data_IF_894371088691
#
_entry.id   IF_894371088691
#
_cell.length_a   1.000
_cell.length_b   1.000
_cell.length_c   1.000
_cell.angle_alpha   90.00
_cell.angle_beta   90.00
_cell.angle_gamma   90.00
#
_symmetry.space_group_name_H-M   'P 1'
#
loop_
_entity.id
_entity.type
_entity.pdbx_description
1 polymer ?
#
# COMPACT_ATOMS: atom_id res chain seq x y z
N UNK A 1 -12.84 12.54 22.08
CA UNK A 1 -12.73 11.17 20.97
C UNK A 1 -12.23 10.09 21.36
N UNK A 2 -12.93 9.22 20.34
CA UNK A 2 -12.05 7.75 20.41
C UNK A 2 -10.89 7.86 20.31
N UNK A 3 -9.62 7.13 21.34
CA UNK A 3 -8.33 7.01 19.49
C UNK A 3 -8.03 6.55 18.70
N UNK A 4 -8.16 6.96 17.88
CA UNK A 4 -7.29 6.18 16.36
C UNK A 4 -6.62 5.47 16.66
N UNK A 5 -6.61 4.10 16.51
CA UNK A 5 -5.42 3.27 16.11
C UNK A 5 -5.29 1.65 15.25
N UNK A 6 -4.05 2.46 14.84
CA UNK A 6 -3.39 1.44 13.89
C UNK A 6 -2.77 0.17 13.82
N UNK A 7 -3.34 -0.96 14.09
CA UNK A 7 -2.64 -2.22 14.28
C UNK A 7 -1.86 -2.24 12.85
N UNK A 8 -0.39 -2.30 12.79
CA UNK A 8 0.23 -2.08 11.73
C UNK A 8 1.49 -2.95 11.66
N UNK A 9 2.10 -3.38 10.43
CA UNK A 9 3.52 -3.90 10.18
C UNK A 9 3.93 -3.43 9.04
N UNK A 10 5.30 -2.60 9.80
CA UNK A 10 6.16 -1.53 9.01
C UNK A 10 6.49 -1.95 8.05
N UNK A 11 6.52 -2.81 6.92
CA UNK A 11 6.93 -3.70 5.98
C UNK A 11 5.75 -3.72 4.85
N UNK A 12 4.41 -3.75 5.80
CA UNK A 12 2.96 -3.93 4.99
C UNK A 12 2.95 -3.32 4.12
N UNK A 13 2.60 -3.35 2.89
CA UNK A 13 2.47 -2.44 1.63
C UNK A 13 0.76 -1.35 1.74
N UNK A 14 -0.13 -2.47 2.49
CA UNK A 14 -1.80 -2.31 2.51
C UNK A 14 -1.29 -1.77 4.31
N UNK A 15 -0.17 -1.24 5.12
CA UNK A 15 -0.38 -0.52 6.02
C UNK A 15 0.53 0.32 5.99
N UNK A 16 0.99 0.59 5.08
CA UNK A 16 1.97 1.81 4.25
C UNK A 16 0.60 2.66 3.51
N UNK A 17 -0.21 2.38 2.85
CA UNK A 17 -1.13 2.95 2.24
C UNK A 17 -2.10 3.78 3.18
N UNK A 18 -2.59 3.24 4.62
CA UNK A 18 -3.16 3.86 5.45
C UNK A 18 -2.42 4.96 6.47
N UNK A 19 -0.99 4.36 6.87
CA UNK A 19 0.29 5.87 7.21
C UNK A 19 -0.26 7.19 6.33
N UNK A 20 -0.01 6.99 4.70
CA UNK A 20 -0.07 7.71 3.64
C UNK A 20 -1.60 8.45 4.20
N UNK A 21 -2.19 7.79 3.77
CA UNK A 21 -3.57 8.61 4.38
C UNK A 21 -4.21 9.31 5.34
N UNK A 22 -3.91 8.68 6.63
CA UNK A 22 -3.90 9.05 7.77
C UNK A 22 -2.79 10.29 8.10
N UNK A 23 -1.98 10.61 7.56
CA UNK A 23 -1.11 11.57 7.36
C UNK A 23 -1.16 13.03 6.44
N UNK A 24 -2.28 12.51 5.15
CA UNK A 24 -2.73 13.57 4.55
C UNK A 24 -3.83 13.78 4.92
N UNK A 25 -5.13 13.28 5.79
CA UNK A 25 -6.24 13.92 6.31
C UNK A 25 -5.64 14.23 8.15
N UNK A 26 -4.35 14.80 8.37
CA UNK A 26 -3.82 14.93 9.58
C UNK A 26 -4.59 14.87 10.67
N UNK A 27 -5.06 13.38 10.55
CA UNK A 27 -5.42 12.47 11.64
C UNK A 27 -3.61 11.75 12.37
N UNK A 28 -4.20 12.07 13.93
CA UNK A 28 -3.00 11.38 14.70
C UNK A 28 -3.85 10.16 14.87
N UNK A 29 -2.82 9.56 15.14
CA UNK A 29 -3.04 7.77 15.54
C UNK A 29 -1.63 7.21 16.29
N UNK A 30 -2.24 6.03 17.21
CA UNK A 30 -1.72 5.78 17.73
C UNK A 30 -1.14 3.86 16.74
N UNK A 31 0.24 3.97 16.16
CA UNK A 31 0.28 2.76 15.75
C UNK A 31 0.71 1.74 17.15
N UNK A 32 0.42 0.03 16.86
CA UNK A 32 0.48 -0.97 17.88
C UNK A 32 0.73 -2.36 16.53
N UNK A 33 2.27 -2.14 16.49
CA UNK A 33 2.89 -3.35 15.88
C UNK A 33 1.96 -4.42 15.74
N UNK A 34 2.82 -5.09 14.41
CA UNK A 34 1.78 -6.56 14.75
C UNK A 34 2.90 -7.08 13.80
N UNK A 35 4.32 -8.08 14.68
CA UNK A 35 4.94 -8.82 13.97
C UNK A 35 4.43 -10.11 13.16
N UNK A 36 4.51 -9.58 11.28
CA UNK A 36 4.53 -11.32 10.77
C UNK A 36 5.71 -12.11 10.55
N UNK A 37 6.74 -11.43 11.25
CA UNK A 37 7.57 -12.77 11.08
C UNK A 37 7.31 -13.62 12.13
N UNK A 38 6.90 -13.05 13.43
CA UNK A 38 7.05 -13.75 14.83
C UNK A 38 5.73 -14.57 14.79
N UNK A 39 4.58 -14.24 13.59
CA UNK A 39 3.20 -15.08 13.58
C UNK A 39 2.51 -14.55 14.11
N UNK A 40 2.56 -12.61 14.81
CA UNK A 40 1.46 -12.48 15.73
C UNK A 40 0.25 -12.07 15.49
N UNK A 41 -0.10 -11.78 13.69
CA UNK A 41 -1.06 -12.13 13.22
C UNK A 41 -2.10 -12.76 12.96
N UNK A 42 -1.43 -14.10 14.01
CA UNK A 42 -2.37 -15.27 13.73
C UNK A 42 -2.74 -15.68 15.31
N UNK A 43 -2.29 -14.94 16.17
CA UNK A 43 -2.72 -14.85 17.32
C UNK A 43 -4.02 -14.60 17.54
N UNK A 44 -5.00 -14.99 18.97
CA UNK A 44 -6.15 -15.20 19.04
C UNK A 44 -6.87 -13.57 18.92
N UNK A 45 -5.86 -12.57 19.77
CA UNK A 45 -6.47 -11.28 20.16
C UNK A 45 -6.28 -10.54 18.53
N UNK A 46 -5.41 -11.40 17.56
CA UNK A 46 -5.31 -10.36 16.56
C UNK A 46 -6.50 -11.15 15.57
N UNK A 47 -7.27 -11.72 15.56
CA UNK A 47 -7.62 -12.40 14.77
C UNK A 47 -9.15 -12.18 15.32
N UNK A 48 -9.68 -12.18 16.41
CA UNK A 48 -10.69 -11.70 16.69
C UNK A 48 -10.70 -9.94 16.41
N UNK A 49 -10.04 -9.52 15.93
CA UNK A 49 -9.99 -8.19 15.32
C UNK A 49 -10.22 -8.66 13.54
N UNK A 50 -9.44 -9.04 13.00
CA UNK A 50 -9.38 -9.76 11.96
C UNK A 50 -9.29 -10.71 11.72
N UNK A 51 -10.49 -11.80 11.46
CA UNK A 51 -10.59 -13.15 10.93
C UNK A 51 -9.67 -13.32 9.78
N UNK A 52 -9.01 -12.57 9.21
CA UNK A 52 -8.14 -13.41 8.06
C UNK A 52 -6.71 -13.13 8.51
N UNK A 53 -6.39 -12.82 9.61
CA UNK A 53 -5.39 -12.57 10.00
C UNK A 53 -3.97 -11.85 9.33
N UNK A 54 -4.57 -10.98 8.94
CA UNK A 54 -4.01 -9.58 7.84
C UNK A 54 -3.72 -8.78 8.28
N UNK A 55 -2.68 -7.75 8.51
CA UNK A 55 -2.73 -6.20 8.68
C UNK A 55 -3.20 -5.70 7.36
N UNK A 56 -3.63 -4.00 7.35
CA UNK A 56 -3.83 -3.30 8.21
C UNK A 56 -5.14 -3.68 9.42
N UNK A 57 -5.63 -3.47 10.50
CA UNK A 57 -6.62 -2.90 11.10
C UNK A 57 -6.81 -1.59 11.70
N UNK A 58 -7.92 -0.81 11.28
CA UNK A 58 -7.59 0.29 12.01
C UNK A 58 -9.17 0.76 13.28
N UNK A 59 -9.01 1.17 14.10
CA UNK A 59 -9.91 1.58 14.86
C UNK A 59 -10.15 3.06 14.92
N UNK A 60 -11.23 3.53 14.18
CA UNK A 60 -11.78 4.95 13.92
C UNK A 60 -12.93 4.98 14.01
N UNK A 61 -13.46 6.06 14.52
CA UNK A 61 -14.62 6.35 14.93
C UNK A 61 -16.29 5.59 15.68
N UNK A 62 -15.37 4.89 16.44
CA UNK A 62 -16.17 3.73 16.99
C UNK A 62 -16.24 2.32 16.27
N UNK A 63 -15.30 2.86 14.85
CA UNK A 63 -15.48 1.12 14.20
C UNK A 63 -14.08 1.06 13.93
N UNK A 64 -14.54 -1.04 13.88
CA UNK A 64 -12.89 -1.68 13.84
C UNK A 64 -13.07 -1.89 12.29
N UNK A 65 -12.06 -1.87 11.23
CA UNK A 65 -11.99 -1.62 9.78
C UNK A 65 -11.17 -2.28 9.57
N UNK A 66 -10.87 -3.32 8.51
CA UNK A 66 -10.33 -4.02 7.63
C UNK A 66 -10.14 -3.85 6.22
N UNK A 67 -9.11 -3.98 5.35
CA UNK A 67 -8.98 -3.78 4.02
C UNK A 67 -8.52 -2.66 3.32
N UNK A 68 -7.73 -2.46 3.39
CA UNK A 68 -7.05 -1.22 3.12
C UNK A 68 -7.71 -0.46 2.21
N UNK A 69 -7.97 -0.40 0.71
CA UNK A 69 -9.02 0.45 0.26
C UNK A 69 -10.41 0.43 0.54
N UNK A 70 -10.69 -0.19 1.52
CA UNK A 70 -12.20 0.19 2.21
C UNK A 70 -11.97 1.14 2.58
N UNK A 71 -11.13 1.01 4.12
CA UNK A 71 -10.10 2.04 4.83
C UNK A 71 -10.42 3.35 4.29
N UNK A 72 -9.81 3.03 2.80
CA UNK A 72 -9.40 4.45 2.34
C UNK A 72 -10.44 5.06 1.72
N UNK A 73 -11.41 4.36 1.46
CA UNK A 73 -13.23 4.97 0.78
C UNK A 73 -13.69 5.35 1.65
N UNK A 74 -13.54 5.06 2.99
CA UNK A 74 -13.63 5.49 4.37
C UNK A 74 -13.63 6.69 4.65
N UNK A 75 -12.29 6.76 4.42
CA UNK A 75 -11.69 8.05 5.20
C UNK A 75 -11.59 9.22 4.25
N UNK A 76 -12.06 8.74 2.30
CA UNK A 76 -11.71 9.84 1.36
C UNK A 76 -13.64 10.30 2.13
N UNK A 77 -14.47 9.61 2.11
CA UNK A 77 -15.87 10.40 2.34
C UNK A 77 -15.78 11.27 3.37
N UNK A 78 -15.24 10.21 4.65
CA UNK A 78 -15.63 10.86 5.65
C UNK A 78 -14.93 12.24 6.13
N UNK A 79 -13.76 12.40 5.64
CA UNK A 79 -12.93 13.01 5.59
C UNK A 79 -12.71 14.37 4.31
N UNK A 80 -13.66 13.72 3.13
CA UNK A 80 -13.56 14.80 2.66
C UNK A 80 -12.01 14.99 1.27
N UNK A 81 -11.01 13.77 1.53
CA UNK A 81 -9.60 13.78 0.99
C UNK A 81 -9.60 14.07 -0.31
N UNK A 82 -10.41 13.90 -1.16
CA UNK A 82 -10.28 13.95 -2.69
C UNK A 82 -9.64 13.04 -3.38
N UNK A 83 -9.49 11.43 -2.86
CA UNK A 83 -8.27 10.95 -3.12
C UNK A 83 -9.20 9.93 -4.15
N UNK A 84 -10.18 10.61 -5.15
CA UNK A 84 -10.79 10.25 -6.45
C UNK A 84 -11.68 11.31 -7.03
N UNK A 85 -11.49 11.00 -8.44
CA UNK A 85 -12.57 12.40 -8.88
C UNK A 85 -13.68 12.04 -8.42
N UNK A 86 -15.18 13.06 -8.42
CA UNK A 86 -16.38 12.67 -8.17
C UNK A 86 -17.03 12.91 -9.40
N UNK A 87 -16.74 12.69 -10.39
CA UNK A 87 -17.14 12.25 -11.60
C UNK A 87 -16.84 9.87 -12.10
N UNK A 88 -18.11 10.09 -12.64
CA UNK A 88 -18.40 8.56 -12.50
C UNK A 88 -17.19 8.12 -13.53
N UNK A 89 -17.21 8.64 -14.31
CA UNK A 89 -15.90 8.05 -15.88
C UNK A 89 -14.34 8.20 -15.56
N UNK A 90 -14.19 9.11 -14.38
CA UNK A 90 -12.98 9.51 -13.99
C UNK A 90 -12.89 8.49 -12.94
N UNK A 91 -13.29 8.92 -11.82
CA UNK A 91 -12.94 7.64 -10.95
C UNK A 91 -13.34 6.42 -11.05
N UNK A 92 -13.49 5.77 -11.76
CA UNK A 92 -13.65 4.27 -12.39
C UNK A 92 -12.07 4.06 -13.19
N UNK A 93 -11.80 4.73 -13.56
CA UNK A 93 -10.41 4.99 -13.95
C UNK A 93 -9.34 5.12 -13.44
N UNK A 94 -8.87 5.72 -12.35
CA UNK A 94 -8.28 6.25 -11.10
C UNK A 94 -8.24 5.08 -10.14
N UNK A 95 -9.78 4.44 -10.20
CA UNK A 95 -9.89 3.30 -9.17
C UNK A 95 -9.10 2.29 -9.95
N UNK A 96 -9.68 1.98 -11.18
CA UNK A 96 -8.93 0.68 -12.17
C UNK A 96 -6.72 0.73 -12.11
N UNK A 97 -6.77 2.52 -12.37
CA UNK A 97 -5.02 2.07 -11.90
C UNK A 97 -4.78 1.76 -10.91
N UNK A 98 -5.50 1.85 -9.40
CA UNK A 98 -5.16 2.03 -8.27
C UNK A 98 -4.83 0.60 -7.72
N UNK A 99 -6.04 -0.14 -8.49
CA UNK A 99 -6.51 -1.87 -8.46
C UNK A 99 -5.63 -2.70 -8.65
N UNK A 100 -5.02 -2.01 -10.03
CA UNK A 100 -3.95 -2.89 -10.91
C UNK A 100 -2.63 -2.96 -9.90
N UNK A 101 -2.53 -2.54 -8.91
CA UNK A 101 -1.21 -2.35 -7.99
C UNK A 101 -1.94 -3.23 -6.59
N UNK A 102 -2.75 -2.55 -6.40
CA UNK A 102 -3.90 -3.50 -5.00
C UNK A 102 -4.15 -4.36 -5.00
N UNK A 103 -4.85 -5.16 -6.26
CA UNK A 103 -5.17 -6.55 -6.55
C UNK A 103 -4.62 -6.98 -7.12
N UNK A 104 -3.48 -6.83 -8.45
CA UNK A 104 -3.05 -7.59 -9.27
C UNK A 104 -1.74 -7.48 -8.72
N UNK A 105 -0.78 -6.97 -8.10
CA UNK A 105 0.42 -6.97 -7.86
C UNK A 105 0.80 -7.50 -6.47
N UNK A 106 -0.01 -6.85 -5.27
CA UNK A 106 0.40 -6.86 -4.11
C UNK A 106 -0.18 -8.01 -3.51
N UNK A 107 -1.29 -8.54 -3.80
CA UNK A 107 -1.85 -9.55 -3.15
C UNK A 107 -1.39 -11.35 -3.49
N UNK A 108 -0.72 -11.03 -4.91
CA UNK A 108 0.34 -12.18 -5.30
C UNK A 108 1.94 -11.86 -4.55
N UNK A 109 2.26 -11.12 -4.35
CA UNK A 109 3.45 -10.81 -3.70
C UNK A 109 3.35 -10.91 -1.84
N UNK A 110 1.97 -11.06 -1.55
CA UNK A 110 1.88 -11.21 -0.15
C UNK A 110 2.88 -12.48 0.83
N UNK A 111 3.58 -12.00 1.53
CA UNK A 111 4.23 -13.15 2.38
C UNK A 111 4.26 -14.29 2.53
N UNK A 112 2.63 -14.76 2.85
CA UNK A 112 2.11 -16.07 2.74
C UNK A 112 2.09 -16.41 1.24
N UNK A 113 1.67 -15.77 0.15
CA UNK A 113 1.60 -16.74 -1.10
C UNK A 113 3.28 -17.06 -1.43
N UNK A 114 4.11 -15.78 -1.19
CA UNK A 114 5.64 -16.33 -1.44
C UNK A 114 6.22 -17.36 -0.78
N UNK A 115 5.88 -17.09 0.75
CA UNK A 115 6.32 -18.55 1.14
C UNK A 115 5.75 -19.96 0.82
N UNK A 116 4.08 -20.00 0.26
CA UNK A 116 3.73 -21.24 0.22
C UNK A 116 4.25 -21.41 -1.29
N UNK A 117 5.10 -20.13 -2.57
CA UNK A 117 5.27 -21.00 -3.70
C UNK A 117 6.80 -21.50 -3.40
N UNK A 118 7.26 -20.77 -2.46
CA UNK A 118 8.50 -21.79 -1.92
C UNK A 118 8.32 -22.55 -1.35
N UNK A 119 7.82 -22.97 -0.67
CA UNK A 119 7.67 -24.87 -0.61
C UNK A 119 6.81 -25.58 -1.76
N UNK A 120 6.23 -25.50 -2.21
CA UNK A 120 5.61 -25.81 -3.35
C UNK A 120 7.09 -25.90 -4.32
N UNK A 121 8.05 -25.77 -4.69
CA UNK A 121 9.93 -25.56 -4.78
C UNK A 121 10.53 -26.30 -4.60
N UNK A 122 9.98 -27.14 -3.45
CA UNK A 122 10.93 -27.61 -2.40
C UNK A 122 11.65 -26.66 -1.54
N UNK A 123 11.40 -25.73 -1.50
CA UNK A 123 12.26 -24.44 -0.76
C UNK A 123 13.70 -24.27 -2.04
N UNK A 124 13.94 -23.91 -2.78
CA UNK A 124 14.87 -23.97 -3.61
C UNK A 124 15.07 -22.26 -3.47
N UNK A 125 16.49 -21.89 -3.26
CA UNK A 125 17.36 -21.06 -3.06
C UNK A 125 17.07 -20.02 -4.49
N UNK A 126 16.55 -18.44 -3.62
CA UNK A 126 16.37 -17.32 -4.62
C UNK A 126 14.82 -17.30 -4.66
N UNK A 127 13.77 -18.35 -4.80
CA UNK A 127 12.47 -18.81 -5.16
C UNK A 127 11.67 -17.24 -4.60
N UNK A 128 11.64 -16.86 -3.38
CA UNK A 128 11.21 -15.88 -3.20
C UNK A 128 11.35 -14.19 -4.15
N UNK A 129 12.90 -14.44 -4.04
CA UNK A 129 13.16 -13.15 -4.79
C UNK A 129 13.07 -12.69 -6.09
N UNK A 130 12.83 -14.66 -7.00
CA UNK A 130 12.18 -14.66 -8.49
C UNK A 130 10.75 -14.60 -8.31
N UNK A 131 10.29 -14.95 -8.12
CA UNK A 131 8.65 -15.05 -7.61
C UNK A 131 7.95 -13.12 -7.15
N UNK A 132 9.13 -12.88 -6.67
CA UNK A 132 8.37 -11.13 -6.63
C UNK A 132 8.99 -10.48 -7.92
N UNK A 133 10.02 -10.43 -8.19
CA UNK A 133 10.66 -10.37 -9.52
C UNK A 133 9.70 -10.05 -10.97
N UNK A 134 8.92 -11.72 -10.69
CA UNK A 134 8.60 -11.94 -11.91
C UNK A 134 7.33 -11.67 -11.83
N UNK A 135 6.12 -11.14 -10.41
CA UNK A 135 5.01 -10.09 -10.91
C UNK A 135 5.09 -9.13 -10.41
N UNK A 136 5.90 -7.98 -9.89
CA UNK A 136 6.16 -6.96 -9.74
C UNK A 136 6.26 -6.02 -11.22
N UNK A 137 7.89 -6.88 -11.65
CA UNK A 137 8.44 -5.75 -12.61
C UNK A 137 7.24 -5.73 -13.99
N UNK A 138 6.70 -6.79 -14.86
CA UNK A 138 5.41 -6.53 -15.54
C UNK A 138 4.20 -5.62 -14.80
N UNK A 139 3.44 -6.51 -13.91
CA UNK A 139 2.85 -5.22 -13.23
C UNK A 139 2.97 -3.54 -13.19
N UNK A 140 4.28 -3.20 -12.72
CA UNK A 140 4.74 -1.56 -12.86
C UNK A 140 4.59 -1.20 -14.70
N UNK A 141 5.41 -2.43 -15.21
CA UNK A 141 5.19 -1.62 -17.05
C UNK A 141 3.81 -1.78 -17.27
N UNK A 142 2.80 -2.53 -16.94
CA UNK A 142 1.39 -2.08 -17.37
C UNK A 142 0.71 -0.90 -16.16
N UNK A 143 1.63 -0.34 -15.09
CA UNK A 143 0.39 0.44 -14.61
C UNK A 143 1.66 1.60 -15.33
N UNK A 144 2.68 1.47 -15.51
CA UNK A 144 3.75 3.00 -16.69
C UNK A 144 2.97 3.32 -17.96
N UNK A 145 2.10 2.18 -18.15
CA UNK A 145 1.46 2.50 -19.77
C UNK A 145 -0.23 2.92 -19.71
N UNK A 146 -0.63 2.17 -18.51
CA UNK A 146 -1.56 3.06 -17.92
C UNK A 146 -1.47 4.39 -17.57
N UNK A 147 -0.92 5.01 -16.79
CA UNK A 147 -0.44 6.19 -16.32
C UNK A 147 -0.27 6.98 -17.33
N UNK A 148 0.05 6.36 -18.39
CA UNK A 148 0.67 7.16 -20.01
C UNK A 148 -1.31 8.39 -20.44
N UNK A 149 -2.06 6.87 -19.59
CA UNK A 149 -3.71 7.74 -20.19
C UNK A 149 -3.98 8.96 -19.32
N UNK A 150 -3.45 9.27 -18.38
CA UNK A 150 -3.66 10.65 -17.47
C UNK A 150 -3.15 11.63 -17.30
N UNK A 151 -3.02 12.94 -17.09
CA UNK A 151 -2.75 14.11 -16.94
C UNK A 151 -1.73 13.95 -15.47
N UNK A 152 -0.54 14.07 -15.92
CA UNK A 152 0.30 13.90 -14.50
C UNK A 152 0.43 15.49 -14.04
N UNK A 153 0.88 15.63 -12.79
CA UNK A 153 1.09 17.00 -12.70
C UNK A 153 1.08 17.03 -10.84
N UNK A 154 1.88 16.92 -10.39
CA UNK A 154 2.88 16.19 -10.36
C UNK A 154 2.51 14.43 -10.03
N UNK A 155 1.57 14.31 -9.86
CA UNK A 155 0.75 13.36 -9.20
C UNK A 155 0.59 12.33 -10.13
N UNK A 156 0.11 10.62 -9.79
CA UNK A 156 -0.53 10.07 -11.16
C UNK A 156 -1.74 10.54 -11.66
N UNK A 157 -2.64 11.35 -11.40
CA UNK A 157 -4.03 11.88 -11.84
C UNK A 157 -4.07 13.31 -11.65
N UNK A 158 -2.91 14.06 -11.21
CA UNK A 158 -3.41 16.11 -11.54
C UNK A 158 -2.18 16.28 -10.34
N UNK A 159 -2.63 16.98 -9.77
CA UNK A 159 -1.98 18.29 -8.63
C UNK A 159 -1.99 17.98 -7.27
N UNK A 160 -2.46 16.99 -6.78
CA UNK A 160 -2.66 16.65 -5.86
C UNK A 160 -2.23 15.24 -5.64
N UNK A 161 -2.13 14.56 -4.50
CA UNK A 161 -1.67 12.88 -4.23
C UNK A 161 -3.13 12.56 -4.12
N UNK A 162 -3.36 11.18 -4.87
CA UNK A 162 -4.82 10.41 -4.88
C UNK A 162 -5.08 9.08 -4.50
N UNK A 163 -5.59 8.29 -4.69
CA UNK A 163 -5.82 7.00 -4.33
C UNK A 163 -4.39 5.89 -5.15
N UNK A 164 -4.30 6.56 -6.56
CA UNK A 164 -3.30 5.77 -7.41
C UNK A 164 -2.10 6.08 -6.56
N UNK A 165 -1.72 7.06 -6.24
CA UNK A 165 -0.53 7.41 -5.58
C UNK A 165 0.12 6.61 -4.47
N UNK A 166 -1.22 6.75 -3.38
CA UNK A 166 -1.32 5.91 -2.20
C UNK A 166 -0.99 4.28 -2.37
N UNK A 167 -1.62 3.90 -3.75
CA UNK A 167 -1.34 2.63 -3.83
C UNK A 167 0.32 2.09 -4.46
N UNK A 168 0.65 3.08 -5.30
CA UNK A 168 2.02 3.09 -6.15
C UNK A 168 3.35 3.01 -4.91
N UNK A 169 3.20 3.96 -4.14
CA UNK A 169 4.38 4.05 -3.12
C UNK A 169 4.81 2.92 -2.49
N UNK A 170 3.54 2.45 -1.98
CA UNK A 170 4.24 0.76 -1.45
C UNK A 170 5.02 -0.05 -2.16
N UNK A 171 4.46 -0.02 -3.14
CA UNK A 171 4.97 -0.93 -4.37
C UNK A 171 6.06 -0.36 -4.91
N UNK A 172 6.76 0.65 -4.89
CA UNK A 172 7.71 0.97 -5.37
C UNK A 172 8.62 0.74 -4.13
N UNK A 173 8.41 1.15 -3.20
CA UNK A 173 9.50 0.38 -1.97
C UNK A 173 9.34 -1.15 -2.16
N UNK A 174 8.31 -2.14 -2.45
CA UNK A 174 9.03 -3.26 -2.65
C UNK A 174 9.40 -3.58 -3.63
N UNK A 175 9.03 -3.04 -4.95
CA UNK A 175 10.14 -3.23 -5.96
C UNK A 175 11.78 -3.20 -5.84
N UNK A 176 11.93 -1.83 -5.18
CA UNK A 176 13.11 -1.64 -4.60
C UNK A 176 13.99 -2.41 -3.61
N UNK A 177 13.31 -3.08 -2.40
CA UNK A 177 13.76 -3.75 -1.81
C UNK A 177 13.76 -4.95 -2.26
N UNK A 178 13.55 -6.01 -3.34
CA UNK A 178 12.85 -7.05 -4.35
C UNK A 178 14.22 -6.86 -5.29
N UNK A 179 14.90 -5.27 -5.50
CA UNK A 179 15.76 -5.31 -6.84
C UNK A 179 15.66 -5.45 -7.79
N UNK A 180 14.00 -5.31 -8.53
CA UNK A 180 13.03 -4.78 -9.24
C UNK A 180 14.20 -3.68 -10.07
N UNK A 181 14.33 -3.80 -11.69
CA UNK A 181 14.87 -2.47 -12.15
C UNK A 181 13.49 -1.41 -12.69
N UNK A 182 13.15 -0.52 -12.71
CA UNK A 182 12.28 0.57 -13.16
C UNK A 182 12.81 1.62 -13.66
N UNK A 183 13.83 1.46 -14.02
CA UNK A 183 14.40 2.54 -14.51
C UNK A 183 14.25 3.37 -16.33
N UNK A 184 13.29 2.59 -16.49
CA UNK A 184 12.78 2.43 -17.82
C UNK A 184 11.14 3.28 -17.83
N UNK A 185 10.99 3.64 -16.44
CA UNK A 185 9.55 4.06 -15.96
C UNK A 185 9.10 5.58 -15.71
N UNK A 186 9.64 6.08 -16.51
CA UNK A 186 9.62 7.29 -16.19
C UNK A 186 8.44 8.63 -15.62
N UNK A 187 7.68 7.78 -16.00
CA UNK A 187 6.27 8.32 -15.57
C UNK A 187 6.46 7.78 -14.09
N UNK A 188 6.10 6.97 -13.81
CA UNK A 188 6.14 6.65 -12.41
C UNK A 188 7.58 6.89 -11.23
N UNK A 189 8.76 7.20 -11.78
CA UNK A 189 9.93 7.63 -11.30
C UNK A 189 9.19 9.26 -11.18
N UNK A 190 8.68 9.90 -12.08
CA UNK A 190 8.33 11.13 -11.77
C UNK A 190 7.43 11.49 -10.71
N UNK A 191 6.44 10.34 -10.73
CA UNK A 191 5.23 10.34 -9.82
C UNK A 191 6.09 10.07 -7.98
N UNK A 192 6.91 8.95 -8.32
CA UNK A 192 7.55 8.99 -7.00
C UNK A 192 8.78 10.42 -6.30
N UNK A 193 9.18 10.79 -7.09
CA UNK A 193 9.98 12.26 -6.58
C UNK A 193 8.76 12.91 -5.88
N UNK A 194 7.69 13.28 -6.54
CA UNK A 194 6.63 13.68 -5.84
C UNK A 194 6.50 13.86 -4.91
N UNK A 195 6.29 12.21 -4.58
CA UNK A 195 5.46 11.73 -3.70
C UNK A 195 6.55 11.61 -2.29
N UNK A 196 7.82 11.63 -2.75
CA UNK A 196 8.93 11.53 -1.49
C UNK A 196 9.30 12.84 -0.97
N UNK A 197 8.80 13.96 -2.33
CA UNK A 197 8.86 15.52 -1.51
C UNK A 197 7.85 15.93 -0.49
N UNK A 198 6.71 15.24 -0.54
CA UNK A 198 5.12 15.51 0.21
C UNK A 198 5.35 14.97 1.72
N UNK A 199 5.35 15.85 2.60
CA UNK A 199 5.81 15.51 4.10
C UNK A 199 4.92 14.19 4.22
N UNK A 200 3.62 14.39 4.08
CA UNK A 200 2.72 12.94 4.55
C UNK A 200 3.08 11.43 4.48
N UNK A 201 3.41 11.44 2.90
CA UNK A 201 4.09 10.30 2.12
C UNK A 201 5.69 10.10 3.39
N UNK A 202 6.22 10.70 3.54
CA UNK A 202 7.93 11.06 3.69
C UNK A 202 7.53 10.73 5.11
N UNK A 203 6.34 10.75 6.26
CA UNK A 203 6.37 10.62 7.49
C UNK A 203 5.56 9.13 7.80
N UNK A 204 5.19 8.28 6.69
CA UNK A 204 4.88 7.56 6.14
C UNK A 204 6.00 6.45 6.02
N UNK A 205 6.81 6.54 5.61
CA UNK A 205 7.47 6.07 4.68
C UNK A 205 8.53 4.37 5.82
N UNK A 206 8.17 3.27 5.33
CA UNK A 206 8.19 2.05 6.42
C UNK A 206 9.63 2.29 7.49
N UNK A 207 11.01 2.55 6.58
CA UNK A 207 12.28 2.52 7.44
C UNK A 207 12.35 3.43 8.59
N UNK A 208 11.02 4.55 8.75
CA UNK A 208 10.81 5.60 9.94
C UNK A 208 9.87 5.10 10.87
N UNK A 209 9.23 3.24 10.76
CA UNK A 209 8.28 2.60 11.61
C UNK A 209 8.81 1.18 11.53
N UNK A 210 10.24 0.99 11.52
CA UNK A 210 11.19 0.09 11.75
C UNK A 210 11.56 0.01 13.39
N UNK A 211 11.03 -1.39 14.04
CA UNK A 211 11.53 -1.12 15.24
C UNK A 211 12.92 -1.64 15.54
N UNK A 212 13.55 -0.55 16.61
CA UNK A 212 14.73 -0.19 16.90
C UNK A 212 15.30 -1.43 17.59
N UNK A 213 16.18 -1.69 16.48
CA UNK A 213 17.27 -3.08 16.87
C UNK A 213 17.44 -3.43 18.04
#
# INVERSE_FOLDING_TARGET
>A
MADTILYDYWRSSASYRLRIALNLAAIPYRAVPVDLVKGEHRAPEHLARNPQGLVPVLDIDGLQLTQSLAILDYLDQTRNLGLVPADPAERARVQALAQAIAIDIHPVCNLKVARHATELSGGAEGMPGDWMRHFIRPGLQAFEVMLGGFEQSPYCCGDTPGLADICLMPQIYNARRWEVDISDMPRLLSVETACNANPAFAAAHPDRHAPAG
#
